data_IF_803229277439
#
_entry.id   IF_803229277439
#
_cell.length_a   1.000
_cell.length_b   1.000
_cell.length_c   1.000
_cell.angle_alpha   90.00
_cell.angle_beta   90.00
_cell.angle_gamma   90.00
#
_symmetry.space_group_name_H-M   'P 1'
#
loop_
_entity.id
_entity.type
_entity.pdbx_description
1 polymer ?
#
# COMPACT_ATOMS: atom_id res chain seq x y z
N UNK A 1 -7.81 -15.65 25.40
CA UNK A 1 -6.56 -15.27 25.16
C UNK A 1 -5.75 -14.69 24.03
N UNK A 2 -6.60 -13.49 23.87
CA UNK A 2 -6.61 -13.64 22.03
C UNK A 2 -6.71 -11.58 21.61
N UNK A 3 -6.00 -10.93 22.53
CA UNK A 3 -6.43 -9.79 21.68
C UNK A 3 -4.05 -9.49 21.18
N UNK A 4 -3.33 -9.59 22.36
CA UNK A 4 -2.31 -9.35 21.67
C UNK A 4 -1.45 -10.03 20.86
N UNK A 5 -1.93 -11.31 21.02
CA UNK A 5 -1.54 -12.44 19.96
C UNK A 5 -1.99 -11.90 18.38
N UNK A 6 -3.28 -11.73 18.73
CA UNK A 6 -4.09 -11.01 17.10
C UNK A 6 -3.62 -9.75 17.11
N UNK A 7 -3.28 -8.76 17.36
CA UNK A 7 -2.93 -7.89 17.51
C UNK A 7 -1.19 -7.71 17.29
N UNK A 8 -0.47 -8.70 17.52
CA UNK A 8 1.32 -8.71 16.47
C UNK A 8 0.94 -9.63 15.47
N UNK A 9 0.15 -10.28 15.54
CA UNK A 9 0.09 -10.90 13.73
C UNK A 9 -0.80 -9.72 12.83
N UNK A 10 -1.70 -9.62 13.18
CA UNK A 10 -2.04 -7.93 12.31
C UNK A 10 -1.36 -7.31 12.07
N UNK A 11 -0.68 -6.63 12.93
CA UNK A 11 0.78 -5.71 12.87
C UNK A 11 2.17 -6.03 11.67
N UNK A 12 2.10 -6.84 12.19
CA UNK A 12 3.29 -7.97 11.29
C UNK A 12 3.50 -7.88 9.76
N UNK A 13 1.81 -8.16 9.27
CA UNK A 13 1.71 -8.27 8.32
C UNK A 13 1.68 -6.93 7.19
N UNK A 14 0.78 -5.78 8.46
CA UNK A 14 0.72 -4.64 7.79
C UNK A 14 1.82 -3.98 7.13
N UNK A 15 3.00 -4.05 7.97
CA UNK A 15 4.47 -3.63 8.30
C UNK A 15 4.54 -4.10 6.96
N UNK A 16 4.74 -5.59 6.78
CA UNK A 16 5.21 -6.23 5.66
C UNK A 16 4.54 -5.56 4.60
N UNK A 17 3.50 -5.54 4.16
CA UNK A 17 2.57 -4.97 3.15
C UNK A 17 3.27 -3.41 3.04
N UNK A 18 3.17 -2.74 3.90
CA UNK A 18 4.16 -1.25 3.86
C UNK A 18 4.97 -1.09 3.73
N UNK A 19 5.99 -2.04 4.00
CA UNK A 19 7.13 -2.23 3.43
C UNK A 19 7.23 -2.42 1.64
N UNK A 20 6.58 -3.21 0.93
CA UNK A 20 5.91 -3.79 -0.65
C UNK A 20 5.72 -2.23 -0.77
N UNK A 21 4.67 -1.63 -0.58
CA UNK A 21 3.79 -0.57 -0.74
C UNK A 21 4.74 0.13 -1.31
N UNK A 22 5.61 0.22 -0.21
CA UNK A 22 6.33 1.96 -0.34
C UNK A 22 7.23 1.83 -1.04
N UNK A 23 8.25 -0.14 -1.08
CA UNK A 23 9.43 0.19 -2.07
C UNK A 23 8.65 0.21 -3.73
N UNK A 24 7.52 -0.44 -4.09
CA UNK A 24 6.87 0.11 -5.25
C UNK A 24 6.84 1.03 -5.47
N UNK A 25 6.29 2.02 -4.87
CA UNK A 25 6.01 3.86 -5.12
C UNK A 25 7.74 4.16 -5.26
N UNK A 26 8.07 3.86 -4.70
CA UNK A 26 9.93 4.75 -4.87
C UNK A 26 10.69 3.69 -5.81
N UNK A 27 9.96 2.48 -6.04
CA UNK A 27 10.70 2.17 -7.64
C UNK A 27 10.33 3.13 -8.85
N UNK A 28 9.31 3.22 -9.12
CA UNK A 28 7.75 3.79 -9.82
C UNK A 28 8.42 5.72 -9.80
N UNK A 29 8.56 6.12 -8.88
CA UNK A 29 8.84 7.27 -8.50
C UNK A 29 10.23 7.90 -9.11
N UNK A 30 11.41 6.65 -8.55
CA UNK A 30 12.57 6.93 -9.11
C UNK A 30 12.64 6.96 -10.52
N UNK A 31 12.23 5.80 -11.08
CA UNK A 31 12.37 5.42 -12.43
C UNK A 31 11.60 6.43 -13.40
N UNK A 32 10.37 7.33 -12.93
CA UNK A 32 10.06 8.43 -13.59
C UNK A 32 11.01 10.06 -13.79
N UNK A 33 11.55 10.03 -12.75
CA UNK A 33 12.63 10.92 -12.49
C UNK A 33 13.54 10.68 -13.14
N UNK A 34 14.25 9.66 -13.67
CA UNK A 34 15.23 9.23 -14.58
C UNK A 34 14.75 9.75 -16.22
N UNK A 35 13.41 9.71 -16.16
CA UNK A 35 12.62 9.87 -17.43
C UNK A 35 13.22 11.24 -18.02
N UNK A 36 13.96 11.57 -19.94
CA UNK A 36 13.48 13.04 -20.08
C UNK A 36 12.22 14.04 -19.75
N UNK A 37 12.85 15.24 -18.99
CA UNK A 37 11.70 15.66 -18.16
C UNK A 37 11.73 16.62 -19.70
N UNK A 38 10.58 17.07 -20.72
CA UNK A 38 10.46 18.30 -22.02
C UNK A 38 10.76 19.53 -21.57
N UNK A 39 10.97 19.72 -20.52
CA UNK A 39 11.04 21.24 -20.13
C UNK A 39 10.34 21.58 -19.22
N UNK A 40 9.96 20.60 -18.30
CA UNK A 40 9.51 20.50 -17.00
C UNK A 40 9.65 20.15 -15.59
N UNK A 41 11.21 20.89 -15.15
CA UNK A 41 11.70 20.64 -14.43
C UNK A 41 12.66 19.62 -14.00
N UNK A 42 13.41 19.49 -12.86
CA UNK A 42 14.29 18.35 -12.78
C UNK A 42 14.11 17.19 -12.82
N UNK A 43 12.69 16.61 -12.10
CA UNK A 43 12.04 15.45 -11.91
C UNK A 43 12.16 15.35 -10.22
N UNK A 44 12.39 16.54 -9.68
CA UNK A 44 11.71 16.14 -8.16
C UNK A 44 10.58 16.26 -7.94
N UNK A 45 9.19 16.62 -8.84
CA UNK A 45 7.99 16.59 -8.22
C UNK A 45 8.01 14.92 -8.30
N UNK A 46 8.29 14.01 -9.17
CA UNK A 46 7.71 13.13 -9.19
C UNK A 46 8.62 11.98 -7.99
N UNK A 47 9.86 12.37 -7.90
CA UNK A 47 10.56 11.66 -6.22
C UNK A 47 9.72 12.20 -5.06
N UNK A 48 8.70 13.86 -5.25
CA UNK A 48 8.25 14.09 -3.99
C UNK A 48 6.91 13.40 -4.07
N UNK A 49 6.16 12.90 -4.97
CA UNK A 49 4.97 11.68 -5.13
C UNK A 49 5.10 10.95 -3.55
N UNK A 50 5.71 10.22 -2.94
CA UNK A 50 5.47 9.72 -2.00
C UNK A 50 5.78 10.02 -0.67
N UNK A 51 6.18 11.71 -0.82
CA UNK A 51 5.88 12.14 0.51
C UNK A 51 4.50 12.77 0.53
N UNK A 52 3.81 13.13 -0.21
CA UNK A 52 2.53 13.24 -0.43
C UNK A 52 1.82 12.15 -0.20
N UNK A 53 1.99 11.19 -0.78
CA UNK A 53 0.92 9.95 -0.23
C UNK A 53 0.84 9.51 0.95
N UNK A 54 2.29 9.63 1.79
CA UNK A 54 2.60 9.40 3.20
C UNK A 54 2.08 10.90 4.22
N UNK A 55 1.50 11.50 3.51
CA UNK A 55 1.55 12.44 4.41
C UNK A 55 2.96 12.99 5.48
N UNK A 56 3.75 13.21 4.74
CA UNK A 56 5.70 13.27 5.57
C UNK A 56 6.41 14.55 5.20
N UNK A 57 5.30 14.97 3.97
CA UNK A 57 6.35 16.08 3.75
C UNK A 57 6.64 16.98 4.47
N UNK A 58 6.24 17.73 5.30
CA UNK A 58 6.37 18.51 6.50
C UNK A 58 7.53 17.41 7.40
N UNK A 59 7.35 16.43 7.75
CA UNK A 59 8.97 16.24 8.61
C UNK A 59 9.95 15.74 8.04
N UNK A 60 9.56 15.94 6.73
CA UNK A 60 10.75 15.91 5.95
C UNK A 60 11.69 17.10 5.66
N UNK A 61 10.93 17.90 5.60
CA UNK A 61 11.52 19.45 5.45
C UNK A 61 11.95 20.13 6.51
N UNK A 62 11.29 19.86 7.92
CA UNK A 62 11.87 19.89 9.32
C UNK A 62 13.04 19.57 8.97
N UNK A 63 13.38 18.06 9.25
CA UNK A 63 14.61 17.58 9.67
C UNK A 63 15.91 17.43 8.31
N UNK A 64 15.37 17.39 6.59
CA UNK A 64 16.32 17.52 5.62
C UNK A 64 16.03 18.94 5.13
N UNK A 65 15.85 20.26 5.12
CA UNK A 65 15.29 21.21 4.42
C UNK A 65 14.64 21.11 3.19
N UNK A 66 15.39 21.55 1.47
CA UNK A 66 15.02 21.34 0.43
C UNK A 66 14.82 20.47 0.14
N UNK A 67 13.61 20.05 -0.44
CA UNK A 67 14.02 18.30 -1.47
C UNK A 67 14.76 18.18 -2.42
N UNK A 68 15.63 16.93 -2.19
CA UNK A 68 16.90 15.97 -2.87
C UNK A 68 16.49 15.16 -2.58
N UNK A 69 16.82 14.89 -4.17
CA UNK A 69 16.62 13.18 -4.45
C UNK A 69 16.97 12.14 -3.71
N UNK A 70 18.22 11.86 -3.45
CA UNK A 70 18.87 11.17 -2.21
C UNK A 70 18.52 10.96 -1.11
N UNK A 71 18.12 12.17 -0.68
CA UNK A 71 17.83 12.21 0.78
C UNK A 71 16.28 11.72 1.07
N UNK A 72 15.40 11.80 -0.42
CA UNK A 72 14.09 11.59 0.04
C UNK A 72 14.08 9.79 -0.31
N UNK A 73 15.15 9.31 -0.97
CA UNK A 73 15.27 7.75 -1.28
C UNK A 73 15.75 7.12 -0.04
N UNK A 74 16.78 7.90 0.99
CA UNK A 74 17.57 7.22 2.12
C UNK A 74 15.89 7.59 3.15
N UNK A 75 15.45 8.38 3.33
CA UNK A 75 14.19 8.86 4.48
C UNK A 75 13.25 7.54 3.95
N UNK A 76 12.90 7.67 2.97
CA UNK A 76 11.85 6.23 3.10
C UNK A 76 12.56 4.88 2.59
N UNK A 77 13.60 4.84 2.47
CA UNK A 77 14.58 3.39 2.68
C UNK A 77 14.88 3.00 3.66
N UNK A 78 16.19 3.20 4.11
CA UNK A 78 17.00 3.05 5.38
C UNK A 78 16.73 4.36 6.63
N UNK A 79 15.89 5.36 7.02
CA UNK A 79 15.91 5.79 7.34
C UNK A 79 15.07 5.47 9.06
N UNK A 80 16.42 5.20 10.11
CA UNK A 80 15.54 4.16 11.06
C UNK A 80 14.76 5.72 12.12
N UNK A 81 14.82 6.74 11.77
CA UNK A 81 13.96 7.68 12.64
C UNK A 81 12.63 7.84 12.10
N UNK A 82 12.41 7.34 10.86
CA UNK A 82 10.99 7.42 10.14
C UNK A 82 10.61 6.32 10.22
N UNK A 83 9.53 5.95 11.08
CA UNK A 83 8.70 5.27 11.63
C UNK A 83 8.26 4.07 10.26
N UNK A 84 7.89 5.07 8.96
CA UNK A 84 7.43 4.50 7.99
C UNK A 84 8.77 4.02 6.88
N UNK A 85 9.45 4.00 7.17
CA UNK A 85 10.74 3.42 6.33
C UNK A 85 10.50 2.00 6.56
N UNK A 86 10.45 1.60 5.22
CA UNK A 86 11.19 0.06 5.22
C UNK A 86 11.94 -0.41 6.04
N UNK A 87 12.96 0.49 6.39
CA UNK A 87 14.07 -0.41 7.35
C UNK A 87 13.38 -0.70 8.91
N UNK A 88 12.38 0.60 9.37
CA UNK A 88 11.50 0.55 10.36
C UNK A 88 10.65 -0.42 10.80
N UNK A 89 10.04 -0.46 8.81
CA UNK A 89 8.63 -1.45 9.10
C UNK A 89 9.18 -3.07 8.67
N UNK A 90 10.20 -3.19 8.49
CA UNK A 90 10.73 -4.64 8.34
C UNK A 90 11.70 -4.81 9.94
N UNK A 91 11.85 -4.09 11.02
CA UNK A 91 11.96 -4.32 11.98
C UNK A 91 10.59 -4.60 13.16
N UNK A 92 9.71 -3.47 12.57
CA UNK A 92 8.42 -3.85 13.35
C UNK A 92 8.03 -4.85 12.98
N UNK A 93 8.17 -5.60 12.19
CA UNK A 93 7.42 -6.58 11.82
C UNK A 93 8.30 -8.63 12.28
N UNK A 94 9.45 -8.09 12.17
CA UNK A 94 10.59 -8.56 12.99
C UNK A 94 10.03 -8.71 15.17
N UNK A 95 10.19 -7.93 15.25
CA UNK A 95 9.55 -7.83 16.32
C UNK A 95 8.07 -8.31 17.03
N UNK A 96 6.94 -7.94 16.18
CA UNK A 96 6.12 -8.65 16.05
C UNK A 96 6.06 -10.07 15.76
N UNK A 97 6.50 -10.34 14.47
CA UNK A 97 6.57 -11.90 14.60
C UNK A 97 7.50 -12.95 15.85
N UNK A 98 8.95 -12.35 16.22
CA UNK A 98 9.18 -12.42 17.01
C UNK A 98 8.10 -12.82 18.47
N UNK A 99 7.51 -11.96 18.87
CA UNK A 99 6.32 -11.67 20.09
C UNK A 99 5.30 -12.85 20.09
N UNK A 100 4.83 -13.42 18.70
CA UNK A 100 3.79 -14.41 18.10
C UNK A 100 5.24 -15.56 17.49
N UNK A 101 6.21 -16.17 18.11
CA UNK A 101 6.85 -16.86 17.48
C UNK A 101 6.30 -18.57 17.60
N UNK A 102 5.28 -18.70 18.73
CA UNK A 102 4.86 -19.88 18.80
C UNK A 102 3.37 -20.05 17.97
N UNK A 103 3.23 -18.70 16.92
CA UNK A 103 1.67 -19.00 16.61
C UNK A 103 1.82 -18.93 15.11
N UNK A 104 3.03 -18.79 14.58
CA UNK A 104 3.60 -19.11 13.47
C UNK A 104 4.52 -20.24 12.93
N UNK A 105 4.73 -20.40 12.18
CA UNK A 105 5.43 -21.43 11.01
C UNK A 105 6.91 -20.88 11.34
N UNK A 106 8.08 -22.43 11.38
CA UNK A 106 9.66 -21.77 11.26
C UNK A 106 10.11 -21.35 9.97
N UNK A 107 9.52 -21.61 8.87
CA UNK A 107 9.47 -21.26 7.55
C UNK A 107 9.23 -19.89 7.77
N UNK A 108 7.87 -19.16 8.15
CA UNK A 108 7.67 -17.51 8.51
C UNK A 108 8.95 -16.94 9.46
N UNK A 109 9.35 -17.72 10.56
CA UNK A 109 9.53 -16.75 10.97
C UNK A 109 11.12 -16.98 10.41
N UNK A 110 11.55 -17.89 9.46
CA UNK A 110 13.24 -17.76 9.34
C UNK A 110 13.18 -16.68 7.67
N UNK A 111 11.97 -16.83 7.62
CA UNK A 111 11.82 -15.50 6.30
C UNK A 111 12.16 -14.34 6.72
N UNK A 112 11.23 -13.85 7.65
CA UNK A 112 11.36 -12.29 8.42
C UNK A 112 12.69 -12.29 8.95
N UNK A 113 13.45 -13.06 10.08
CA UNK A 113 15.17 -12.99 10.58
C UNK A 113 15.70 -13.15 9.32
N UNK A 114 15.86 -13.64 8.65
CA UNK A 114 16.64 -13.85 7.25
C UNK A 114 16.42 -12.43 6.73
N UNK A 115 15.12 -11.59 5.96
CA UNK A 115 15.18 -10.13 5.80
C UNK A 115 15.82 -9.17 6.84
N UNK A 116 15.46 -9.00 7.95
CA UNK A 116 15.77 -8.42 8.89
C UNK A 116 17.41 -8.39 8.74
N UNK A 117 18.29 -9.32 9.17
CA UNK A 117 19.77 -9.53 8.96
C UNK A 117 20.15 -8.68 7.69
N UNK A 118 19.59 -9.12 6.49
CA UNK A 118 20.12 -8.99 5.21
C UNK A 118 20.22 -7.62 5.31
N UNK A 119 18.73 -6.96 5.56
CA UNK A 119 18.79 -5.09 5.14
C UNK A 119 19.47 -4.44 6.22
N UNK A 120 19.91 -4.89 7.79
CA UNK A 120 21.10 -4.75 8.10
C UNK A 120 22.33 -4.11 7.00
N UNK A 121 22.46 -5.55 6.48
CA UNK A 121 24.11 -5.46 5.76
C UNK A 121 23.92 -4.53 4.93
N UNK A 122 22.67 -4.51 4.20
CA UNK A 122 22.29 -3.52 3.26
C UNK A 122 22.57 -1.52 3.77
N UNK A 123 21.80 -1.58 4.50
CA UNK A 123 22.16 -0.32 5.72
C UNK A 123 23.26 -0.07 6.21
N UNK A 124 24.38 -0.73 6.18
CA UNK A 124 25.61 -0.51 6.36
C UNK A 124 26.50 -0.35 5.12
N UNK A 125 25.67 -1.34 3.93
CA UNK A 125 26.57 -0.73 2.81
C UNK A 125 26.23 0.55 2.16
N UNK A 126 24.57 0.99 2.76
CA UNK A 126 24.34 2.05 1.89
C UNK A 126 23.82 2.05 0.24
N UNK A 127 22.67 2.46 0.42
CA UNK A 127 21.63 2.84 -0.83
C UNK A 127 21.99 3.38 -2.11
N UNK A 128 23.08 3.70 -1.90
CA UNK A 128 24.24 4.32 -3.67
C UNK A 128 24.89 3.22 -4.08
N UNK A 129 25.21 2.68 -3.20
CA UNK A 129 26.26 0.65 -3.47
C UNK A 129 25.39 -0.06 -3.63
N UNK A 130 24.24 -0.28 -2.97
CA UNK A 130 23.32 -1.29 -3.42
C UNK A 130 22.60 -1.00 -4.38
N UNK A 131 22.27 0.10 -5.06
CA UNK A 131 21.41 0.78 -5.94
C UNK A 131 19.93 0.65 -5.45
N UNK A 132 19.29 1.28 -5.98
CA UNK A 132 17.99 2.03 -5.15
C UNK A 132 16.97 0.51 -6.20
N UNK A 133 16.72 0.57 -7.28
CA UNK A 133 15.84 -0.71 -8.07
C UNK A 133 16.47 -1.85 -7.58
N UNK A 134 17.54 -1.69 -7.18
CA UNK A 134 17.80 -3.49 -6.84
C UNK A 134 17.32 -3.47 -5.44
N UNK A 135 17.42 -2.27 -4.65
CA UNK A 135 16.72 -2.53 -3.31
C UNK A 135 15.59 -2.61 -3.29
N UNK A 136 14.71 -1.94 -4.20
CA UNK A 136 13.12 -1.97 -4.32
C UNK A 136 12.98 -3.67 -4.64
N UNK A 137 13.32 -3.95 -5.32
CA UNK A 137 13.48 -5.51 -6.32
C UNK A 137 13.28 -6.35 -5.30
N UNK A 138 14.89 -6.45 -4.09
CA UNK A 138 14.73 -7.25 -3.11
C UNK A 138 13.77 -7.37 -1.69
N UNK A 139 13.03 -6.44 -1.96
CA UNK A 139 12.29 -5.81 -0.45
C UNK A 139 10.93 -6.52 -1.32
N UNK A 140 10.93 -6.46 -2.56
CA UNK A 140 9.47 -7.07 -3.25
C UNK A 140 9.34 -8.26 -3.15
N UNK A 141 10.47 -8.91 -3.73
CA UNK A 141 10.82 -10.47 -3.34
C UNK A 141 10.87 -10.88 -2.18
N UNK A 142 11.12 -10.29 -0.96
CA UNK A 142 10.99 -10.76 0.63
C UNK A 142 9.90 -10.75 0.85
N UNK A 143 8.78 -9.95 0.53
CA UNK A 143 7.23 -10.04 0.64
C UNK A 143 6.74 -11.10 0.05
N UNK A 144 6.81 -11.37 -1.45
CA UNK A 144 6.15 -12.59 -1.81
C UNK A 144 7.26 -13.69 -1.59
N UNK A 145 7.87 -14.07 -1.03
CA UNK A 145 8.53 -15.18 -0.03
C UNK A 145 7.97 -15.84 1.35
N UNK A 146 7.73 -14.51 1.91
CA UNK A 146 6.29 -14.27 2.83
C UNK A 146 5.52 -14.77 2.83
N UNK A 147 5.24 -14.30 1.99
CA UNK A 147 3.26 -14.26 1.46
C UNK A 147 2.90 -16.39 1.07
N UNK A 148 4.68 -16.58 0.26
CA UNK A 148 4.36 -17.51 -0.42
C UNK A 148 4.80 -18.95 0.89
N UNK A 149 5.26 -18.59 2.13
CA UNK A 149 5.74 -19.38 3.42
C UNK A 149 4.75 -19.37 4.04
N UNK A 150 4.14 -18.34 4.02
CA UNK A 150 2.20 -18.26 5.01
C UNK A 150 1.19 -18.54 4.20
N UNK A 151 1.26 -18.82 3.07
CA UNK A 151 -0.06 -19.56 2.45
C UNK A 151 0.11 -21.15 2.26
N UNK A 152 1.31 -21.44 2.48
CA UNK A 152 1.88 -22.37 2.04
C UNK A 152 2.20 -23.65 3.42
N UNK A 153 2.45 -22.61 4.73
CA UNK A 153 2.36 -23.60 5.82
C UNK A 153 1.57 -23.22 7.34
N UNK A 154 1.23 -22.05 7.11
CA UNK A 154 0.56 -21.86 8.34
C UNK A 154 -1.34 -22.96 8.02
N UNK A 155 -1.32 -23.00 9.61
CA UNK A 155 -3.11 -23.21 9.44
C UNK A 155 -4.26 -22.37 9.22
N UNK A 156 -4.92 -22.88 8.47
CA UNK A 156 -5.82 -21.61 8.46
C UNK A 156 -7.53 -21.49 9.28
N UNK A 157 -6.72 -20.56 10.65
CA UNK A 157 -7.26 -20.42 11.81
C UNK A 157 -7.22 -19.05 11.87
N UNK A 158 -7.75 -18.36 13.03
CA UNK A 158 -8.02 -17.28 13.50
C UNK A 158 -6.61 -16.54 13.31
N UNK A 159 -5.35 -17.38 13.67
CA UNK A 159 -4.06 -16.19 13.57
C UNK A 159 -3.29 -15.98 12.28
N UNK A 160 -4.47 -17.30 11.18
CA UNK A 160 -4.17 -17.04 9.55
C UNK A 160 -5.13 -15.25 8.72
N UNK A 161 -6.38 -15.49 9.82
CA UNK A 161 -7.32 -14.56 9.28
C UNK A 161 -6.78 -13.30 9.77
N UNK A 162 -6.19 -13.04 10.87
CA UNK A 162 -5.81 -11.97 11.55
C UNK A 162 -4.27 -11.32 10.56
N UNK A 163 -3.67 -12.63 9.85
CA UNK A 163 -2.33 -11.90 9.09
C UNK A 163 -2.88 -11.22 7.91
N UNK A 164 -3.87 -12.40 7.44
CA UNK A 164 -4.79 -11.34 5.73
C UNK A 164 -5.59 -10.31 6.05
N UNK A 165 -6.38 -9.94 6.90
CA UNK A 165 -6.71 -8.77 7.60
C UNK A 165 -5.58 -7.55 7.49
N UNK A 166 -4.75 -7.66 8.02
CA UNK A 166 -3.67 -6.47 8.01
C UNK A 166 -3.09 -6.38 6.71
N UNK A 167 -2.93 -7.56 6.19
CA UNK A 167 -2.66 -7.40 4.51
C UNK A 167 -3.50 -6.41 3.62
N UNK A 168 -4.59 -7.48 3.96
CA UNK A 168 -5.55 -6.35 3.11
C UNK A 168 -6.16 -4.88 3.73
N UNK A 169 -6.56 -4.56 4.51
CA UNK A 169 -6.41 -2.80 4.92
C UNK A 169 -5.24 -2.05 4.71
N UNK A 170 -3.98 -2.62 5.20
CA UNK A 170 -3.00 -1.81 4.72
C UNK A 170 -3.15 -1.92 2.84
N UNK A 171 -3.38 -2.71 1.63
CA UNK A 171 -3.39 -2.72 0.29
C UNK A 171 -4.42 -1.94 0.47
N UNK A 172 -5.42 -1.76 0.79
CA UNK A 172 -7.00 -1.13 0.35
C UNK A 172 -6.35 0.45 0.48
N UNK A 173 -5.98 1.06 2.13
CA UNK A 173 -5.07 2.14 2.29
C UNK A 173 -4.34 2.83 0.66
N UNK A 174 -3.48 1.94 0.65
CA UNK A 174 -2.24 2.57 -0.08
C UNK A 174 -3.22 2.72 -1.60
N UNK A 175 -4.27 1.57 -1.85
CA UNK A 175 -4.48 1.89 -3.39
C UNK A 175 -5.31 2.83 -3.36
N UNK A 176 -6.07 3.54 -2.29
CA UNK A 176 -7.00 4.82 -2.60
C UNK A 176 -5.84 5.65 -2.57
N UNK A 177 -4.77 5.88 -1.72
CA UNK A 177 -4.07 7.31 -1.45
C UNK A 177 -2.96 7.52 -2.51
N UNK A 178 -2.73 6.35 -3.34
CA UNK A 178 -2.20 6.57 -4.53
C UNK A 178 -2.77 6.80 -5.29
N UNK A 179 -4.28 6.38 -5.93
CA UNK A 179 -5.17 7.31 -6.86
C UNK A 179 -5.16 8.34 -6.57
N UNK A 180 -5.31 8.82 -5.15
CA UNK A 180 -6.13 10.10 -4.90
C UNK A 180 -4.70 10.98 -5.06
N UNK A 181 -3.62 10.78 -4.97
CA UNK A 181 -2.38 11.93 -5.03
C UNK A 181 -2.45 11.85 -6.48
N UNK A 182 -2.75 10.89 -7.34
CA UNK A 182 -2.45 11.03 -8.83
C UNK A 182 -3.79 11.78 -9.47
N UNK A 183 -4.71 11.60 -8.28
CA UNK A 183 -5.92 12.55 -9.53
C UNK A 183 -5.62 13.87 -8.91
N UNK A 184 -5.63 14.34 -7.76
CA UNK A 184 -4.96 15.75 -6.96
C UNK A 184 -4.30 16.39 -7.71
N UNK A 185 -2.98 15.67 -7.95
CA UNK A 185 -2.20 16.46 -8.83
C UNK A 185 -2.84 16.80 -10.21
N UNK A 186 -3.42 15.71 -11.20
CA UNK A 186 -4.28 16.44 -12.38
C UNK A 186 -5.10 17.65 -12.23
N UNK A 187 -6.00 17.17 -10.99
CA UNK A 187 -7.19 18.40 -10.66
C UNK A 187 -6.27 19.72 -10.55
N UNK A 188 -5.18 19.80 -9.29
CA UNK A 188 -4.32 21.04 -9.54
C UNK A 188 -3.84 22.02 -10.97
N UNK A 189 -3.88 20.77 -12.18
CA UNK A 189 -3.10 21.14 -13.45
C UNK A 189 -4.72 21.87 -14.54
N UNK A 190 -5.76 21.59 -13.81
CA UNK A 190 -7.30 22.18 -14.36
C UNK A 190 -7.39 21.45 -15.55
N UNK A 191 -8.90 21.41 -15.97
CA UNK A 191 -9.38 20.73 -16.71
C UNK A 191 -9.42 20.61 -18.39
N UNK A 192 -8.57 21.39 -18.86
CA UNK A 192 -8.17 21.13 -19.83
C UNK A 192 -6.95 20.94 -20.37
N UNK A 193 -6.03 20.90 -19.23
CA UNK A 193 -5.29 20.68 -18.80
C UNK A 193 -5.31 18.91 -18.81
N UNK A 194 -5.86 18.61 -18.06
CA UNK A 194 -6.75 16.91 -17.86
C UNK A 194 -6.94 16.04 -18.80
N UNK A 195 -7.65 16.83 -20.01
CA UNK A 195 -8.03 15.73 -20.98
C UNK A 195 -6.64 15.79 -21.90
N UNK A 196 -5.94 16.72 -21.95
CA UNK A 196 -4.56 16.90 -22.96
C UNK A 196 -3.63 16.26 -22.28
N UNK A 197 -3.38 15.80 -20.66
CA UNK A 197 -2.14 14.89 -20.07
C UNK A 197 -2.70 13.55 -20.16
N UNK A 198 -3.86 13.29 -20.08
CA UNK A 198 -4.80 11.85 -20.60
C UNK A 198 -4.19 11.06 -21.92
N UNK A 199 -4.26 12.44 -22.67
CA UNK A 199 -3.48 12.14 -24.09
C UNK A 199 -2.50 12.01 -24.54
N UNK A 200 -1.64 12.68 -23.34
CA UNK A 200 -0.07 12.78 -23.70
C UNK A 200 0.67 11.43 -23.50
N UNK A 201 1.87 12.02 -23.89
CA UNK A 201 2.76 10.76 -23.39
C UNK A 201 3.33 10.99 -22.08
N UNK A 202 3.23 12.05 -21.30
CA UNK A 202 3.49 11.62 -19.63
C UNK A 202 2.24 11.56 -19.58
N UNK A 203 1.64 11.80 -19.57
CA UNK A 203 0.12 11.25 -19.03
C UNK A 203 -0.01 9.30 -18.99
N UNK A 204 0.35 9.01 -20.09
CA UNK A 204 0.37 7.53 -20.68
C UNK A 204 1.40 6.87 -18.98
N UNK A 205 2.59 7.53 -19.32
CA UNK A 205 3.85 6.64 -18.40
C UNK A 205 3.28 6.99 -17.10
N UNK A 206 2.63 8.34 -16.57
CA UNK A 206 2.41 8.71 -15.25
C UNK A 206 1.09 7.28 -14.94
N UNK A 207 0.36 7.45 -15.56
CA UNK A 207 -0.77 5.97 -15.32
C UNK A 207 -0.04 4.62 -15.16
N UNK A 208 0.61 4.66 -16.26
CA UNK A 208 1.41 2.95 -16.49
C UNK A 208 2.04 2.87 -15.08
N UNK A 209 2.59 4.42 -14.08
CA UNK A 209 3.91 3.75 -13.46
C UNK A 209 2.68 3.48 -11.85
N UNK A 210 1.44 3.90 -12.11
CA UNK A 210 0.74 3.98 -11.22
C UNK A 210 0.97 2.71 -10.83
N UNK A 211 -0.11 2.12 -12.58
CA UNK A 211 -0.54 0.59 -12.43
C UNK A 211 0.71 0.02 -12.13
N UNK A 212 1.85 0.08 -12.12
CA UNK A 212 2.76 -0.71 -11.89
C UNK A 212 3.45 -0.99 -10.29
N UNK A 213 2.95 0.29 -10.01
CA UNK A 213 3.16 0.26 -8.53
C UNK A 213 2.01 -0.60 -7.96
N UNK A 214 0.89 -0.68 -8.48
CA UNK A 214 -0.14 -1.45 -7.57
C UNK A 214 0.19 -3.06 -8.63
N UNK A 215 0.77 -2.88 -8.90
CA UNK A 215 0.86 -4.34 -9.75
C UNK A 215 -0.90 -4.80 -10.42
N UNK A 216 -1.06 -4.05 -11.47
CA UNK A 216 -2.07 -3.91 -11.89
C UNK A 216 -1.71 -3.20 -13.40
N UNK A 217 -0.68 -3.38 -13.75
CA UNK A 217 -0.42 -3.00 -15.09
C UNK A 217 -0.72 -3.92 -16.66
N UNK A 218 -0.98 -5.56 -16.32
CA UNK A 218 -0.77 -6.83 -17.09
C UNK A 218 -2.04 -6.88 -16.64
N UNK A 219 -3.07 -6.58 -16.07
CA UNK A 219 -4.30 -7.12 -15.92
C UNK A 219 -5.03 -5.61 -16.31
N UNK A 220 -4.26 -4.64 -16.27
CA UNK A 220 -5.20 -3.25 -16.78
C UNK A 220 -5.12 -3.46 -18.57
N UNK A 221 -3.84 -4.29 -18.92
CA UNK A 221 -3.33 -4.48 -20.84
C UNK A 221 -4.70 -5.48 -21.27
N UNK A 222 -5.19 -6.47 -20.31
CA UNK A 222 -5.89 -7.49 -19.94
C UNK A 222 -7.63 -7.22 -20.25
N UNK A 223 -7.73 -6.15 -19.61
CA UNK A 223 -9.46 -5.81 -19.63
C UNK A 223 -9.45 -4.68 -20.50
N UNK A 224 -8.71 -3.58 -20.41
CA UNK A 224 -8.24 -2.37 -21.26
C UNK A 224 -8.01 -2.29 -22.98
N UNK A 225 -8.14 -2.50 -23.76
CA UNK A 225 -7.06 -2.21 -25.18
C UNK A 225 -6.86 -0.56 -25.13
N UNK A 226 -7.38 0.25 -24.60
CA UNK A 226 -7.02 1.69 -25.19
C UNK A 226 -5.64 2.11 -24.16
N UNK A 227 -4.90 3.54 -24.37
CA UNK A 227 -4.34 3.68 -23.25
C UNK A 227 -4.69 3.78 -21.65
N UNK A 228 -3.87 3.85 -20.71
CA UNK A 228 -4.33 4.54 -19.32
C UNK A 228 -4.91 5.80 -19.38
N UNK A 229 -6.16 5.83 -18.70
CA UNK A 229 -6.88 7.24 -18.40
C UNK A 229 -7.30 7.37 -17.16
N UNK A 230 -7.54 8.57 -16.51
CA UNK A 230 -8.22 8.37 -14.95
C UNK A 230 -9.68 7.65 -15.05
N UNK A 231 -10.34 7.31 -16.15
CA UNK A 231 -11.72 6.81 -15.51
C UNK A 231 -11.48 5.17 -15.40
N UNK A 232 -10.80 4.46 -16.67
CA UNK A 232 -10.23 3.09 -16.51
C UNK A 232 -9.54 2.58 -15.73
N UNK A 233 -8.64 3.63 -14.99
CA UNK A 233 -7.62 3.48 -13.64
C UNK A 233 -8.29 3.10 -12.75
N UNK A 234 -9.16 4.50 -12.19
CA UNK A 234 -9.70 4.20 -10.83
C UNK A 234 -11.28 3.28 -11.08
N UNK A 235 -11.75 3.02 -12.35
CA UNK A 235 -12.78 1.87 -12.36
C UNK A 235 -12.14 0.37 -11.90
N UNK A 236 -10.53 0.29 -12.14
CA UNK A 236 -9.79 -0.89 -12.59
C UNK A 236 -9.37 -0.80 -10.87
N UNK A 237 -9.24 -0.01 -10.45
CA UNK A 237 -8.28 0.42 -8.96
C UNK A 237 -9.37 0.13 -7.57
N UNK A 238 -10.95 0.56 -8.24
CA UNK A 238 -11.89 0.60 -7.24
C UNK A 238 -12.67 -0.36 -7.24
N UNK A 239 -13.25 -0.73 -8.80
CA UNK A 239 -14.57 -1.54 -8.59
C UNK A 239 -14.25 -2.83 -8.86
N UNK A 240 -12.89 -3.26 -9.66
CA UNK A 240 -13.15 -4.57 -10.25
C UNK A 240 -12.75 -5.85 -8.77
N UNK A 241 -13.45 -6.84 -8.54
CA UNK A 241 -12.74 -7.70 -7.88
C UNK A 241 -12.17 -8.55 -8.11
N UNK A 242 -11.45 -9.01 -9.82
CA UNK A 242 -10.85 -9.87 -10.33
C UNK A 242 -9.22 -9.24 -10.17
N UNK A 243 -9.18 -7.97 -9.31
CA UNK A 243 -7.80 -7.61 -9.35
C UNK A 243 -7.58 -7.47 -7.66
N UNK A 244 -6.51 -8.36 -7.38
CA UNK A 244 -6.03 -8.33 -5.81
C UNK A 244 -5.57 -7.20 -5.20
N UNK A 245 -5.23 -6.25 -5.83
CA UNK A 245 -5.00 -5.11 -5.16
C UNK A 245 -6.27 -3.70 -5.38
N UNK A 246 -7.00 -3.97 -6.07
CA UNK A 246 -8.27 -3.13 -5.98
C UNK A 246 -9.06 -3.11 -4.66
N UNK A 247 -9.76 -2.20 -4.63
CA UNK A 247 -10.24 -1.44 -3.24
C UNK A 247 -11.34 -2.35 -2.89
N UNK A 248 -12.56 -3.16 -3.92
CA UNK A 248 -13.19 -3.56 -4.32
C UNK A 248 -12.82 -5.48 -3.58
N UNK A 249 -11.71 -6.18 -4.33
CA UNK A 249 -11.17 -7.20 -3.91
C UNK A 249 -10.49 -7.42 -2.39
N UNK A 250 -9.45 -6.10 -1.92
CA UNK A 250 -9.47 -6.09 -0.63
C UNK A 250 -10.74 -6.20 0.55
N UNK A 251 -11.55 -5.09 0.43
CA UNK A 251 -12.86 -5.17 0.80
C UNK A 251 -13.69 -6.45 0.99
N UNK A 252 -14.19 -7.45 -0.06
CA UNK A 252 -14.33 -8.81 -0.45
C UNK A 252 -13.85 -9.75 0.79
N UNK A 253 -12.59 -9.38 0.77
CA UNK A 253 -11.84 -10.56 1.43
C UNK A 253 -11.71 -9.67 3.27
N UNK A 254 -11.84 -8.97 3.33
CA UNK A 254 -12.09 -7.97 4.66
C UNK A 254 -13.59 -8.64 5.24
N UNK A 255 -14.44 -8.48 4.45
CA UNK A 255 -15.39 -8.99 4.60
C UNK A 255 -15.54 -10.44 5.41
N UNK A 256 -15.27 -11.25 4.33
CA UNK A 256 -15.42 -12.87 4.31
C UNK A 256 -14.76 -12.86 5.53
N UNK A 257 -13.11 -12.82 5.77
CA UNK A 257 -12.76 -12.60 7.21
C UNK A 257 -13.46 -12.19 8.39
N UNK A 258 -14.02 -11.45 8.48
CA UNK A 258 -14.58 -10.78 9.15
C UNK A 258 -15.26 -11.64 9.93
N UNK A 259 -16.32 -11.85 8.98
CA UNK A 259 -17.54 -12.70 9.28
C UNK A 259 -17.24 -14.48 10.00
N UNK A 260 -16.15 -14.63 9.51
CA UNK A 260 -15.44 -15.88 9.79
C UNK A 260 -14.96 -15.80 11.45
N UNK A 261 -14.81 -14.67 12.04
CA UNK A 261 -14.32 -14.68 12.84
C UNK A 261 -15.22 -14.48 14.10
N UNK A 262 -14.48 -15.14 15.52
CA UNK A 262 -15.95 -15.41 16.35
C UNK A 262 -15.85 -14.43 17.07
N UNK A 263 -17.34 -13.82 18.06
CA UNK A 263 -16.99 -12.99 19.26
C UNK A 263 -18.44 -11.81 18.81
N UNK A 264 -19.18 -11.75 19.79
CA UNK A 264 -20.69 -10.53 19.69
C UNK A 264 -19.67 -9.20 19.81
N UNK A 265 -18.59 -8.76 20.38
CA UNK A 265 -17.84 -7.74 20.10
C UNK A 265 -17.66 -7.63 18.71
N UNK A 266 -17.28 -7.85 17.73
CA UNK A 266 -16.73 -8.19 16.54
C UNK A 266 -17.88 -7.42 15.28
N UNK A 267 -19.47 -7.13 16.02
CA UNK A 267 -20.34 -7.11 15.19
C UNK A 267 -20.06 -5.65 14.30
N UNK A 268 -19.70 -4.58 15.33
CA UNK A 268 -19.71 -3.26 14.65
C UNK A 268 -18.58 -3.26 13.71
N UNK A 269 -17.35 -3.88 13.38
CA UNK A 269 -16.65 -4.06 12.59
C UNK A 269 -16.98 -4.70 11.39
N UNK A 270 -17.75 -6.05 11.42
CA UNK A 270 -18.27 -6.92 10.65
C UNK A 270 -19.26 -6.50 9.75
N UNK A 271 -20.21 -5.30 10.70
CA UNK A 271 -21.12 -4.41 9.54
C UNK A 271 -20.42 -3.37 9.31
N UNK A 272 -19.69 -2.54 9.51
CA UNK A 272 -18.76 -1.47 8.97
C UNK A 272 -18.42 -2.36 7.52
N UNK A 273 -17.66 -3.43 7.64
CA UNK A 273 -17.04 -3.88 6.62
C UNK A 273 -17.61 -3.84 5.44
N UNK A 274 -19.49 -4.53 5.49
CA UNK A 274 -20.30 -5.19 5.12
C UNK A 274 -21.22 -3.84 4.09
N UNK A 275 -21.55 -2.88 4.90
CA UNK A 275 -21.65 -1.63 4.38
C UNK A 275 -20.89 -1.45 3.30
N UNK A 276 -19.27 -1.07 3.59
CA UNK A 276 -18.22 -0.79 2.62
C UNK A 276 -18.33 -1.74 1.13
N UNK A 277 -18.37 -3.11 1.38
CA UNK A 277 -18.57 -4.08 0.49
C UNK A 277 -19.69 -3.43 -0.69
N UNK A 278 -20.66 -3.82 0.20
CA UNK A 278 -21.80 -3.51 -0.29
C UNK A 278 -22.52 -1.94 -1.22
N UNK A 279 -21.95 -1.14 -0.49
CA UNK A 279 -21.60 0.43 -1.35
C UNK A 279 -20.93 -0.24 -2.66
N UNK A 280 -19.41 0.17 -2.47
CA UNK A 280 -18.88 -0.60 -3.75
C UNK A 280 -19.86 -1.57 -4.83
N UNK A 281 -19.56 -2.57 -4.44
CA UNK A 281 -20.59 -3.67 -5.13
C UNK A 281 -21.69 -3.39 -6.00
N UNK A 282 -22.62 -2.34 -5.52
CA UNK A 282 -23.50 -1.54 -6.05
C UNK A 282 -23.38 -0.30 -6.65
N UNK A 283 -21.87 0.86 -6.30
CA UNK A 283 -21.76 1.60 -7.29
C UNK A 283 -21.09 1.19 -8.50
N UNK A 284 -21.27 2.49 -9.21
CA UNK A 284 -21.04 2.57 -10.94
C UNK A 284 -20.11 3.69 -10.72
N UNK A 285 -18.97 3.63 -11.74
CA UNK A 285 -17.92 4.45 -12.25
C UNK A 285 -18.25 5.55 -12.55
N UNK A 286 -19.59 5.84 -13.07
CA UNK A 286 -20.26 6.88 -13.68
C UNK A 286 -20.63 7.76 -12.17
N UNK A 287 -20.78 7.19 -11.02
CA UNK A 287 -21.72 7.56 -9.83
C UNK A 287 -20.37 8.56 -9.02
N UNK A 288 -19.64 7.41 -9.26
CA UNK A 288 -17.86 8.08 -8.48
C UNK A 288 -17.70 9.40 -9.25
N UNK A 289 -17.60 9.35 -10.66
CA UNK A 289 -17.16 10.36 -11.07
C UNK A 289 -17.96 11.76 -11.31
N UNK A 290 -19.00 11.69 -11.30
CA UNK A 290 -20.17 12.80 -11.39
C UNK A 290 -20.32 13.20 -9.82
N UNK A 291 -19.44 12.44 -8.46
CA UNK A 291 -20.04 12.64 -7.11
C UNK A 291 -18.29 13.65 -7.15
N UNK A 292 -16.77 13.20 -8.34
CA UNK A 292 -15.65 13.85 -7.79
C UNK A 292 -14.81 12.98 -7.76
N UNK A 293 -13.84 11.92 -8.17
CA UNK A 293 -13.08 10.92 -7.72
C UNK A 293 -12.57 11.49 -6.27
N UNK A 294 -11.93 12.59 -6.35
CA UNK A 294 -10.96 12.93 -4.51
C UNK A 294 -11.94 13.14 -4.06
N UNK A 295 -13.22 13.98 -4.12
CA UNK A 295 -14.05 13.94 -3.11
C UNK A 295 -14.61 12.69 -2.39
N UNK A 296 -14.63 11.79 -3.45
CA UNK A 296 -15.41 10.66 -3.06
C UNK A 296 -14.16 9.20 -2.38
N UNK A 297 -13.15 9.71 -2.79
CA UNK A 297 -11.66 8.86 -1.73
C UNK A 297 -11.54 9.56 -0.81
N UNK A 298 -11.71 10.95 -0.54
CA UNK A 298 -11.41 11.75 0.85
C UNK A 298 -12.88 11.60 1.64
N UNK A 299 -13.79 10.89 1.08
CA UNK A 299 -14.78 10.56 2.17
C UNK A 299 -14.76 9.15 2.34
N UNK A 300 -14.03 7.92 1.86
CA UNK A 300 -13.89 6.77 1.76
C UNK A 300 -12.53 6.18 2.31
N UNK A 301 -11.64 7.22 2.74
CA UNK A 301 -10.07 6.18 3.34
C UNK A 301 -10.42 6.96 4.94
N UNK A 302 -11.39 8.09 4.99
CA UNK A 302 -11.62 7.75 6.86
C UNK A 302 -12.49 6.57 7.40
N UNK A 303 -13.45 6.29 6.23
CA UNK A 303 -14.04 5.08 6.75
C UNK A 303 -13.27 3.74 6.81
N UNK A 304 -12.26 3.41 5.80
CA UNK A 304 -11.77 2.55 6.27
C UNK A 304 -10.61 2.37 7.26
N UNK A 305 -10.08 3.94 7.58
CA UNK A 305 -9.49 4.22 9.00
C UNK A 305 -10.08 3.18 9.79
N UNK A 306 -11.57 4.11 9.96
CA UNK A 306 -12.72 3.91 11.03
C UNK A 306 -12.79 2.09 11.31
N UNK A 307 -13.15 1.38 10.13
CA UNK A 307 -13.19 -0.16 10.23
C UNK A 307 -11.59 -0.75 10.33
N UNK A 308 -10.36 -0.01 10.55
CA UNK A 308 -9.14 -0.71 11.41
C UNK A 308 -9.43 -0.67 13.05
N UNK A 309 -10.02 1.00 13.52
CA UNK A 309 -10.57 1.10 14.54
C UNK A 309 -11.25 0.54 15.37
N UNK A 310 -12.72 0.20 14.71
CA UNK A 310 -13.25 -0.90 15.01
C UNK A 310 -12.55 -1.95 15.08
N UNK A 311 -11.96 -2.55 14.41
CA UNK A 311 -11.20 -3.98 14.37
C UNK A 311 -10.65 -4.30 15.48
N UNK A 312 -9.15 -3.04 15.82
CA UNK A 312 -8.60 -2.92 17.14
C UNK A 312 -9.45 -2.79 18.27
N UNK A 313 -10.54 -2.09 18.28
CA UNK A 313 -11.23 -2.57 19.27
C UNK A 313 -12.08 -3.60 20.11
N UNK A 314 -12.37 -4.31 18.90
CA UNK A 314 -13.08 -5.64 18.76
C UNK A 314 -12.43 -6.47 19.09
N UNK A 315 -11.15 -6.68 18.15
CA UNK A 315 -10.09 -8.05 18.65
C UNK A 315 -9.18 -7.81 18.79
N UNK A 316 -8.15 -6.82 18.98
CA UNK A 316 -6.87 -6.28 19.06
C UNK A 316 -6.80 -6.16 20.57
N UNK A 317 -7.32 -5.81 21.48
CA UNK A 317 -7.62 -4.38 22.62
C UNK A 317 -8.39 -6.02 23.44
N UNK A 318 -9.67 -6.50 22.87
CA UNK A 318 -10.37 -7.35 24.23
C UNK A 318 -9.78 -8.29 24.69
N UNK A 319 -9.41 -8.09 26.09
CA UNK A 319 -9.40 -9.53 27.23
C UNK A 319 -10.89 -9.81 27.41
#
# INVERSE_FOLDING_TARGET
MLSRTASDLFWMSRYLERAENLARMLDVSYSLSLMPQDGRGDGLDEIAMPLLITGTLETYIERHGELHAERMLHFFALDATNPASIYSCLGAARASAHAVRGRITADMWENINSTWLEIRGIAQQGLTRYGMSRFCEWVKERSHLFRGATYGTIMRNDAFRFIRLGTFIERADNTMRMLDARYEMLELRGPQANAAADNSAAGYYQWSALLRALSSFEAYTEVYRDAPGARQVAELLLLRADIPRSLRACLEEMDVILASLPGINGRPAQRMAAEMDARLRYTSIDEILDEGLHEWLNEFIPMLAQLGDAIHISYLEAA
#
